data_IF_904762693888
#
_entry.id   IF_904762693888
#
_cell.length_a   1.000
_cell.length_b   1.000
_cell.length_c   1.000
_cell.angle_alpha   90.00
_cell.angle_beta   90.00
_cell.angle_gamma   90.00
#
_symmetry.space_group_name_H-M   'P 1'
#
loop_
_entity.id
_entity.type
_entity.pdbx_description
1 polymer ?
#
# COMPACT_ATOMS: atom_id res chain seq x y z
N UNK A 1 14.64 13.09 -5.94
CA UNK A 1 15.62 12.16 -5.42
C UNK A 1 14.38 11.57 -4.30
N UNK A 2 14.72 10.24 -4.43
CA UNK A 2 13.95 9.31 -3.57
C UNK A 2 14.60 9.39 -2.02
N UNK A 3 14.08 9.78 -1.11
CA UNK A 3 14.74 10.21 0.24
C UNK A 3 14.58 8.81 1.12
N UNK A 4 15.48 7.71 1.25
CA UNK A 4 15.08 6.16 1.87
C UNK A 4 14.94 6.78 2.94
N UNK A 5 13.43 5.36 3.32
CA UNK A 5 12.50 5.25 3.98
C UNK A 5 13.24 4.73 5.19
N UNK A 6 13.09 5.08 6.39
CA UNK A 6 13.50 3.84 7.37
C UNK A 6 12.49 2.84 7.39
N UNK A 7 12.68 1.23 7.46
CA UNK A 7 11.64 0.58 7.58
C UNK A 7 11.89 -0.13 8.83
N UNK A 8 10.90 -0.22 10.01
CA UNK A 8 10.84 -0.88 10.88
C UNK A 8 9.81 -2.31 11.08
N UNK A 9 10.48 -3.40 11.17
CA UNK A 9 9.79 -4.56 11.31
C UNK A 9 9.56 -5.07 12.50
N UNK A 10 8.45 -5.42 13.05
CA UNK A 10 7.73 -6.27 14.04
C UNK A 10 7.83 -7.94 13.57
N UNK A 11 8.72 -8.31 14.26
CA UNK A 11 9.01 -9.63 14.02
C UNK A 11 8.56 -10.36 15.13
N UNK A 12 7.52 -11.70 15.23
CA UNK A 12 7.82 -12.24 16.68
C UNK A 12 9.31 -13.04 16.82
N UNK A 13 9.44 -12.94 18.18
CA UNK A 13 10.23 -13.83 18.65
C UNK A 13 10.24 -14.78 19.37
N UNK A 14 8.82 -14.85 20.26
CA UNK A 14 8.38 -16.27 20.88
C UNK A 14 6.97 -16.30 20.15
N UNK A 15 6.63 -17.81 20.56
CA UNK A 15 5.76 -18.04 20.07
C UNK A 15 4.43 -17.55 20.50
N UNK A 16 3.64 -16.37 19.67
CA UNK A 16 2.21 -15.20 19.78
C UNK A 16 1.62 -15.35 18.32
N UNK A 17 0.53 -15.13 18.39
CA UNK A 17 -0.47 -14.80 17.26
C UNK A 17 0.18 -13.43 16.83
N UNK A 18 0.26 -12.74 16.10
CA UNK A 18 0.60 -11.40 15.36
C UNK A 18 -0.54 -10.62 14.90
N UNK A 19 -1.45 -11.80 14.07
CA UNK A 19 -2.81 -11.08 13.35
C UNK A 19 -3.31 -10.21 13.96
N UNK A 20 -3.84 -10.73 15.50
CA UNK A 20 -4.89 -9.13 15.40
C UNK A 20 -4.39 -7.68 15.39
N UNK A 21 -2.79 -7.39 15.57
CA UNK A 21 -2.01 -6.12 15.43
C UNK A 21 -2.09 -5.95 13.77
N UNK A 22 -2.13 -6.85 12.95
CA UNK A 22 -2.54 -6.71 11.65
C UNK A 22 -4.01 -6.05 11.71
N UNK A 23 -5.38 -7.24 11.93
CA UNK A 23 -6.49 -6.73 12.33
C UNK A 23 -7.38 -6.91 10.65
N UNK A 24 -8.41 -6.78 11.12
CA UNK A 24 -8.75 -7.14 9.73
C UNK A 24 -8.87 -6.00 8.70
N UNK A 25 -8.61 -6.78 6.96
CA UNK A 25 -8.09 -5.92 6.28
C UNK A 25 -6.86 -4.51 6.68
N UNK A 26 -6.18 -5.12 7.32
CA UNK A 26 -4.63 -4.25 7.60
C UNK A 26 -5.15 -2.80 8.87
N UNK A 27 -6.14 -2.90 9.43
CA UNK A 27 -7.05 -1.32 9.48
C UNK A 27 -6.39 -1.57 10.86
N UNK A 28 -5.53 -2.39 12.00
CA UNK A 28 -4.96 -2.20 13.05
C UNK A 28 -3.07 -1.93 12.94
N UNK A 29 -2.73 -2.62 11.23
CA UNK A 29 -1.74 -2.42 11.23
C UNK A 29 -1.70 -0.55 10.84
N UNK A 30 -2.81 -0.51 10.11
CA UNK A 30 -2.91 1.08 9.85
C UNK A 30 -2.56 2.36 10.47
N UNK A 31 -3.25 1.61 11.74
CA UNK A 31 -3.56 2.44 13.10
C UNK A 31 -2.14 2.66 14.14
N UNK A 32 -1.38 1.51 13.90
CA UNK A 32 0.09 1.65 14.56
C UNK A 32 1.00 2.24 14.19
N UNK A 33 1.05 1.87 12.18
CA UNK A 33 1.91 3.01 11.58
C UNK A 33 1.96 4.30 11.81
N UNK A 34 0.28 5.05 11.97
CA UNK A 34 0.29 6.38 12.31
C UNK A 34 0.78 6.81 13.66
N UNK A 35 0.85 6.34 14.66
CA UNK A 35 0.89 6.59 16.21
C UNK A 35 2.31 6.43 15.95
N UNK A 36 2.51 5.80 15.29
CA UNK A 36 4.68 5.10 15.37
C UNK A 36 5.32 6.39 14.57
N UNK A 37 4.68 6.90 13.44
CA UNK A 37 4.87 8.10 12.75
C UNK A 37 4.50 9.80 13.49
N UNK A 38 3.97 9.69 14.42
CA UNK A 38 2.97 10.61 15.03
C UNK A 38 4.06 10.53 16.24
N UNK A 39 4.75 9.32 16.84
CA UNK A 39 5.36 9.14 18.11
C UNK A 39 7.08 9.60 17.60
N UNK A 40 7.25 9.13 16.95
CA UNK A 40 9.16 9.43 16.09
C UNK A 40 8.97 11.03 15.80
N UNK A 41 8.18 11.51 14.87
CA UNK A 41 7.80 13.09 13.88
C UNK A 41 8.08 13.85 15.98
N UNK A 42 7.46 13.73 17.03
CA UNK A 42 7.56 14.70 18.04
C UNK A 42 8.94 14.29 18.96
N UNK A 43 9.35 13.25 18.63
CA UNK A 43 11.04 12.71 19.52
C UNK A 43 11.87 13.82 18.56
N UNK A 44 11.69 14.03 17.12
CA UNK A 44 13.17 14.51 16.03
C UNK A 44 12.48 15.26 15.32
N UNK A 45 11.35 16.10 15.55
CA UNK A 45 11.08 17.46 15.29
C UNK A 45 11.12 17.18 13.58
N UNK A 46 11.01 16.56 12.91
CA UNK A 46 10.95 16.05 11.46
C UNK A 46 10.00 15.50 11.35
N UNK A 47 8.94 15.14 9.89
CA UNK A 47 7.94 14.12 9.44
C UNK A 47 8.86 12.91 9.56
N UNK A 48 8.44 11.82 9.98
CA UNK A 48 8.62 10.42 9.92
C UNK A 48 8.07 9.44 8.87
N UNK A 49 9.26 8.79 8.23
CA UNK A 49 9.12 7.84 7.08
C UNK A 49 9.12 6.91 7.23
N UNK A 50 9.04 6.58 8.29
CA UNK A 50 9.06 5.57 8.95
C UNK A 50 8.12 4.52 8.68
N UNK A 51 8.23 2.81 7.86
CA UNK A 51 7.48 2.11 7.68
C UNK A 51 6.97 1.03 8.75
N UNK A 52 5.60 0.37 9.38
CA UNK A 52 5.70 -0.57 10.32
C UNK A 52 5.48 -1.85 9.23
N UNK A 53 5.86 -3.12 9.72
CA UNK A 53 5.27 -4.20 8.76
C UNK A 53 4.96 -5.22 10.02
N UNK A 54 4.17 -6.32 10.04
CA UNK A 54 4.18 -6.99 11.24
C UNK A 54 4.30 -8.28 10.44
N UNK A 55 4.77 -9.52 10.76
CA UNK A 55 5.16 -10.68 9.82
C UNK A 55 5.35 -10.88 8.37
N UNK A 56 5.56 -9.66 8.03
CA UNK A 56 5.55 -9.39 6.27
C UNK A 56 4.31 -9.21 5.68
N UNK A 57 3.46 -8.84 6.46
CA UNK A 57 2.00 -8.85 5.86
C UNK A 57 2.18 -7.51 4.85
N UNK A 58 2.60 -6.56 5.19
CA UNK A 58 2.44 -5.72 3.92
C UNK A 58 3.46 -6.41 2.60
N UNK A 59 4.20 -6.71 2.82
CA UNK A 59 5.20 -7.72 2.05
C UNK A 59 4.57 -8.44 0.89
N UNK A 60 3.37 -9.49 1.90
CA UNK A 60 2.71 -10.41 1.25
C UNK A 60 1.71 -9.80 0.37
N UNK A 61 1.20 -8.89 0.94
CA UNK A 61 0.02 -7.68 0.43
C UNK A 61 0.31 -7.23 -0.52
N UNK A 62 1.47 -6.17 -0.79
CA UNK A 62 2.14 -6.09 -2.12
C UNK A 62 2.58 -7.05 -3.52
N UNK A 63 2.85 -8.14 -3.01
CA UNK A 63 2.98 -9.24 -3.62
C UNK A 63 1.69 -9.61 -4.72
N UNK A 64 0.37 -9.43 -3.81
CA UNK A 64 -0.39 -9.61 -4.36
C UNK A 64 -0.91 -8.86 -5.38
N UNK A 65 -0.92 -7.51 -4.72
CA UNK A 65 -1.28 -6.40 -4.76
C UNK A 65 -1.11 -6.04 -6.44
N UNK A 66 0.79 -6.20 -6.75
CA UNK A 66 1.35 -6.16 -7.67
C UNK A 66 0.86 -6.91 -9.08
N UNK A 67 0.74 -8.45 -8.59
CA UNK A 67 0.04 -9.24 -9.80
C UNK A 67 -1.18 -8.90 -10.04
N UNK A 68 -1.73 -8.34 -8.88
CA UNK A 68 -3.40 -7.96 -9.56
C UNK A 68 -3.43 -6.69 -10.58
N UNK A 69 -2.02 -5.65 -10.28
CA UNK A 69 -2.18 -4.13 -10.98
C UNK A 69 -2.14 -4.90 -12.44
N UNK A 70 -0.46 -5.68 -12.64
CA UNK A 70 -0.16 -6.12 -13.87
C UNK A 70 -1.33 -6.62 -14.35
N UNK A 71 -1.61 -7.91 -14.02
CA UNK A 71 -3.47 -8.33 -15.12
C UNK A 71 -3.98 -7.07 -15.23
N UNK A 72 -4.30 -6.03 -14.49
CA UNK A 72 -5.47 -5.16 -14.84
C UNK A 72 -4.67 -4.19 -16.14
N UNK A 73 -3.64 -3.82 -15.66
CA UNK A 73 -2.59 -3.15 -17.09
C UNK A 73 -2.70 -3.81 -18.24
N UNK A 74 -2.33 -5.25 -18.03
CA UNK A 74 -2.42 -6.03 -19.39
C UNK A 74 -3.53 -6.02 -19.70
N UNK A 75 -4.72 -5.98 -19.23
CA UNK A 75 -6.63 -5.73 -19.50
C UNK A 75 -6.62 -4.13 -20.13
N UNK A 76 -6.04 -3.26 -19.66
CA UNK A 76 -6.24 -2.01 -20.07
C UNK A 76 -5.49 -1.90 -21.40
N UNK A 77 -4.29 -2.23 -21.50
CA UNK A 77 -3.84 -2.54 -22.87
C UNK A 77 -4.42 -2.83 -23.93
N UNK A 78 -5.12 -4.21 -23.46
CA UNK A 78 -5.61 -4.76 -24.31
C UNK A 78 -7.08 -4.96 -24.97
N UNK A 79 -7.79 -3.96 -23.91
CA UNK A 79 -8.92 -3.72 -24.50
C UNK A 79 -9.05 -2.29 -25.22
N UNK A 80 -7.47 -0.96 -24.65
CA UNK A 80 -8.06 0.10 -24.67
C UNK A 80 -8.63 1.01 -24.09
N UNK A 81 -9.47 0.46 -23.07
CA UNK A 81 -10.33 0.71 -21.78
C UNK A 81 -10.26 0.72 -20.57
N UNK A 82 -11.06 1.74 -20.03
CA UNK A 82 -10.56 2.30 -18.12
C UNK A 82 -10.66 0.51 -17.84
N UNK A 83 -9.56 0.56 -16.90
CA UNK A 83 -9.98 -0.44 -15.72
C UNK A 83 -10.10 -0.15 -14.89
N UNK A 84 -11.05 -0.44 -13.57
CA UNK A 84 -11.16 0.05 -11.80
C UNK A 84 -10.97 -1.09 -11.13
N UNK A 85 -10.05 -0.94 -10.60
CA UNK A 85 -9.63 -2.33 -9.02
C UNK A 85 -10.61 -1.71 -8.14
N UNK A 86 -10.48 -3.11 -7.31
CA UNK A 86 -11.18 -3.25 -5.76
C UNK A 86 -10.91 -2.02 -4.92
N UNK A 87 -11.68 -1.09 -4.22
CA UNK A 87 -11.54 -0.40 -3.40
C UNK A 87 -10.13 -1.10 -2.52
N UNK A 88 -9.75 0.26 -2.38
CA UNK A 88 -7.92 -0.39 -1.20
C UNK A 88 -8.01 0.75 -0.68
N UNK A 89 -6.58 0.74 0.21
CA UNK A 89 -6.53 1.89 1.33
C UNK A 89 -5.20 2.59 0.45
N UNK A 90 -4.36 4.03 1.30
CA UNK A 90 -4.03 4.64 0.50
C UNK A 90 -2.42 4.01 0.72
N UNK A 91 -1.74 2.73 1.07
CA UNK A 91 -0.57 2.30 0.90
C UNK A 91 -0.99 1.13 -0.47
N UNK A 92 -1.82 0.88 -0.60
CA UNK A 92 -2.45 -0.08 -1.62
C UNK A 92 -2.19 0.53 -2.93
N UNK A 93 -3.22 1.74 -2.81
CA UNK A 93 -3.16 2.17 -4.22
C UNK A 93 -1.81 2.77 -4.76
N UNK A 94 -0.79 3.03 -3.86
CA UNK A 94 0.00 3.63 -4.01
C UNK A 94 1.27 2.37 -4.64
N UNK A 95 0.94 1.41 -4.41
CA UNK A 95 2.06 0.05 -5.05
C UNK A 95 1.07 0.30 -6.02
N UNK A 96 -0.28 0.01 -6.39
CA UNK A 96 -0.69 -0.11 -7.93
C UNK A 96 -0.44 1.01 -8.86
N UNK A 97 -0.23 2.30 -8.13
CA UNK A 97 0.23 3.59 -9.13
C UNK A 97 1.67 2.75 -9.62
N UNK A 98 2.41 2.79 -9.00
CA UNK A 98 3.86 2.22 -9.31
C UNK A 98 3.77 1.94 -9.97
N UNK A 99 2.66 0.30 -10.07
CA UNK A 99 2.99 -0.76 -11.13
C UNK A 99 2.56 0.28 -12.78
N UNK A 100 1.30 0.69 -12.51
CA UNK A 100 0.93 1.33 -13.12
C UNK A 100 2.11 2.19 -14.20
N UNK A 101 2.60 3.20 -13.51
CA UNK A 101 3.78 4.35 -14.23
C UNK A 101 4.95 2.87 -14.64
N UNK A 102 5.98 1.94 -14.38
CA UNK A 102 6.14 1.19 -14.59
C UNK A 102 5.81 0.66 -16.02
N UNK A 103 4.91 0.34 -16.06
CA UNK A 103 4.01 -0.15 -17.40
C UNK A 103 4.26 0.53 -18.71
N UNK A 104 4.30 2.20 -18.19
CA UNK A 104 4.10 3.81 -18.83
C UNK A 104 2.36 4.00 -19.40
N UNK A 105 1.53 3.61 -18.33
CA UNK A 105 0.18 3.51 -18.17
C UNK A 105 -0.55 4.91 -16.96
N UNK A 106 -1.61 5.46 -17.48
CA UNK A 106 -2.04 6.45 -16.47
C UNK A 106 -2.51 6.01 -15.56
N UNK A 107 -2.51 6.71 -14.25
CA UNK A 107 -3.98 5.95 -12.99
C UNK A 107 -4.48 7.28 -12.19
N UNK A 108 -5.74 6.84 -12.12
CA UNK A 108 -6.19 8.15 -11.10
C UNK A 108 -6.82 7.44 -9.83
N UNK A 109 -6.72 7.77 -8.45
CA UNK A 109 -7.54 6.99 -7.14
C UNK A 109 -9.06 8.20 -7.32
N UNK A 110 -10.44 6.98 -7.56
CA UNK A 110 -11.36 7.54 -7.96
C UNK A 110 -12.41 7.35 -6.99
N UNK A 111 -13.39 8.26 -6.05
CA UNK A 111 -13.74 7.72 -5.03
C UNK A 111 -13.63 8.26 -3.55
N UNK A 112 -14.23 8.26 -2.66
CA UNK A 112 -13.74 8.56 -1.30
C UNK A 112 -13.31 7.56 -0.58
N UNK A 113 -12.78 7.47 0.29
CA UNK A 113 -12.21 6.32 1.82
C UNK A 113 -14.13 6.12 2.36
N UNK A 114 -14.23 4.97 2.51
CA UNK A 114 -13.35 3.53 2.32
C UNK A 114 -13.27 2.69 0.66
N UNK A 115 -14.51 3.66 0.03
CA UNK A 115 -14.80 2.61 -1.58
C UNK A 115 -13.77 3.41 -2.81
N UNK A 116 -12.50 4.20 -1.83
CA UNK A 116 -11.67 4.75 -3.11
C UNK A 116 -10.95 3.85 -3.40
N UNK A 117 -10.78 4.14 -4.83
CA UNK A 117 -10.21 2.83 -5.80
C UNK A 117 -9.27 3.34 -6.71
N UNK A 118 -8.41 2.76 -7.55
CA UNK A 118 -7.54 3.15 -8.68
C UNK A 118 -8.26 2.78 -9.87
N UNK A 119 -8.21 3.54 -10.61
CA UNK A 119 -8.94 3.53 -12.53
C UNK A 119 -7.24 3.44 -13.27
N UNK A 120 -7.63 2.75 -13.88
CA UNK A 120 -6.05 2.31 -14.57
C UNK A 120 -6.73 2.89 -16.07
N UNK A 121 -5.51 3.75 -16.90
CA UNK A 121 -6.48 4.39 -18.59
C UNK A 121 -5.06 4.23 -19.28
N UNK A 122 -5.18 3.61 -20.36
CA UNK A 122 -4.88 3.91 -21.56
C UNK A 122 -4.38 4.98 -22.20
N UNK A 123 -2.89 6.02 -22.14
CA UNK A 123 -2.74 7.33 -22.82
C UNK A 123 -3.34 7.46 -24.66
#
# INVERSE_FOLDING_TARGET
>A
MEGERTRGSVIEVNEGDLAPLVGPDGEVLAALQDLTRLAASQETGERSRLMVDIAGHRAKQKEALQKAAEAAVAEAQRTAAPVSMAPMNAFERKVVHDVVAEAGLVSESEGEDPDRRVVIRTS
#
